data_IF_286593892237
#
_entry.id   IF_286593892237
#
_cell.length_a   1.000
_cell.length_b   1.000
_cell.length_c   1.000
_cell.angle_alpha   90.00
_cell.angle_beta   90.00
_cell.angle_gamma   90.00
#
_symmetry.space_group_name_H-M   'P 1'
#
loop_
_entity.id
_entity.type
_entity.pdbx_description
1 polymer ?
#
# COMPACT_ATOMS: atom_id res chain seq x y z
N UNK A 1 22.39 22.80 -8.09
CA UNK A 1 21.23 22.85 -8.93
C UNK A 1 19.92 23.53 -7.68
N UNK A 2 19.52 24.35 -7.62
CA UNK A 2 18.16 24.92 -7.46
C UNK A 2 17.19 24.02 -8.04
N UNK A 3 16.27 24.29 -6.82
CA UNK A 3 14.85 23.81 -7.00
C UNK A 3 13.48 24.58 -7.75
N UNK A 4 13.11 24.26 -8.93
CA UNK A 4 11.44 25.43 -9.32
C UNK A 4 11.17 25.70 -8.36
N UNK A 5 11.06 25.36 -7.17
CA UNK A 5 9.95 25.77 -6.46
C UNK A 5 10.91 26.56 -5.58
N UNK A 6 11.86 27.23 -5.44
CA UNK A 6 12.58 27.49 -4.53
C UNK A 6 11.96 29.16 -3.80
N UNK A 7 11.06 29.73 -4.38
CA UNK A 7 10.87 31.17 -4.29
C UNK A 7 9.41 30.38 -3.46
N UNK A 8 8.99 29.43 -3.05
CA UNK A 8 8.13 28.68 -2.10
C UNK A 8 8.95 28.51 -0.98
N UNK A 9 10.28 28.47 -0.72
CA UNK A 9 10.77 28.09 0.69
C UNK A 9 10.52 28.81 2.02
N UNK A 10 10.46 30.00 2.14
CA UNK A 10 9.91 30.88 3.29
C UNK A 10 9.00 30.51 3.16
N UNK A 11 7.77 29.90 3.04
CA UNK A 11 6.67 29.99 3.36
C UNK A 11 6.44 28.45 3.63
N UNK A 12 7.35 27.89 2.81
CA UNK A 12 6.97 26.44 3.78
C UNK A 12 7.32 26.28 4.66
N UNK A 13 8.81 26.75 5.20
CA UNK A 13 9.46 26.88 6.25
C UNK A 13 8.69 27.41 7.81
N UNK A 14 7.63 28.76 7.06
CA UNK A 14 6.56 29.38 8.52
C UNK A 14 5.65 28.46 8.67
N UNK A 15 5.47 27.75 7.67
CA UNK A 15 3.84 26.67 7.82
C UNK A 15 4.68 25.48 8.40
N UNK A 16 5.59 24.49 8.23
CA UNK A 16 6.10 23.80 9.25
C UNK A 16 6.78 24.21 10.63
N UNK A 17 7.07 25.24 10.78
CA UNK A 17 7.14 25.70 12.03
C UNK A 17 6.21 25.83 12.83
N UNK A 18 4.80 26.14 12.22
CA UNK A 18 3.71 26.44 12.78
C UNK A 18 2.94 24.80 12.58
N UNK A 19 3.86 23.70 12.76
CA UNK A 19 3.69 22.12 13.06
C UNK A 19 2.58 21.80 11.93
N UNK A 20 2.80 22.25 10.77
CA UNK A 20 1.76 21.37 9.64
C UNK A 20 2.98 20.17 9.06
N UNK A 21 1.72 19.13 8.79
CA UNK A 21 2.04 17.67 8.13
C UNK A 21 3.43 18.50 6.81
N UNK A 22 4.31 17.88 5.88
CA UNK A 22 4.04 17.75 4.32
C UNK A 22 2.72 17.69 3.65
N UNK A 23 2.11 16.95 3.93
CA UNK A 23 0.79 16.88 3.22
C UNK A 23 -0.29 18.01 3.17
N UNK A 24 -0.17 18.69 4.46
CA UNK A 24 -1.01 19.50 4.70
C UNK A 24 -0.10 20.91 3.86
N UNK A 25 0.96 21.20 3.89
CA UNK A 25 1.78 22.31 3.70
C UNK A 25 1.29 22.39 2.02
N UNK A 26 1.30 20.95 1.34
CA UNK A 26 0.81 21.01 -0.33
C UNK A 26 -0.06 21.08 -0.36
N UNK A 27 -1.37 20.77 0.42
CA UNK A 27 -2.14 21.39 0.70
C UNK A 27 -2.67 22.79 0.52
N UNK A 28 -2.30 23.44 1.36
CA UNK A 28 -2.41 24.67 1.40
C UNK A 28 -1.43 25.98 0.64
N UNK A 29 -0.44 25.33 -0.12
CA UNK A 29 0.40 26.03 -1.16
C UNK A 29 -0.24 25.81 -2.92
N UNK A 30 -0.80 24.51 -2.59
CA UNK A 30 -1.47 24.28 -4.03
C UNK A 30 -0.95 23.63 -4.84
N UNK A 31 0.52 22.99 -4.60
CA UNK A 31 1.29 22.95 -5.76
C UNK A 31 2.37 21.21 -4.96
N UNK A 32 1.84 20.48 -6.21
CA UNK A 32 2.36 18.72 -5.29
C UNK A 32 4.00 19.18 -5.16
N UNK A 33 4.26 19.65 -4.18
CA UNK A 33 5.47 19.47 -3.86
C UNK A 33 6.52 17.97 -3.54
N UNK A 34 7.70 17.35 -4.80
CA UNK A 34 8.22 16.70 -4.02
C UNK A 34 8.64 16.44 -2.52
N UNK A 35 8.39 15.00 -1.80
CA UNK A 35 8.61 14.60 -0.33
C UNK A 35 10.34 15.02 -0.39
N UNK A 36 11.05 14.41 -1.01
CA UNK A 36 12.08 14.91 -0.95
C UNK A 36 13.16 16.03 -0.47
N UNK A 37 12.15 17.29 -1.35
CA UNK A 37 12.47 18.46 -1.42
C UNK A 37 12.17 19.21 0.12
N UNK A 38 10.53 19.10 0.44
CA UNK A 38 10.20 19.24 1.76
C UNK A 38 10.95 18.77 2.91
N UNK A 39 11.54 17.57 3.39
CA UNK A 39 12.41 16.96 3.73
C UNK A 39 13.85 17.78 3.85
N UNK A 40 14.27 18.12 2.76
CA UNK A 40 16.03 18.63 2.65
C UNK A 40 15.40 19.82 3.07
N UNK A 41 14.13 20.69 3.01
CA UNK A 41 13.96 22.16 3.50
C UNK A 41 13.67 22.70 4.97
N UNK A 42 13.22 21.18 4.98
CA UNK A 42 12.59 21.24 6.55
C UNK A 42 13.23 20.19 7.56
N UNK A 43 14.56 20.05 7.20
CA UNK A 43 15.26 18.83 8.19
C UNK A 43 15.91 19.91 9.46
N UNK A 44 15.90 20.90 9.24
CA UNK A 44 16.81 21.34 11.06
C UNK A 44 15.52 22.29 11.29
N UNK A 45 14.27 22.03 11.14
CA UNK A 45 13.32 22.28 11.79
C UNK A 45 12.64 21.71 13.14
N UNK A 46 13.22 22.24 14.03
CA UNK A 46 12.91 21.43 15.37
C UNK A 46 11.00 21.57 15.29
N UNK A 47 10.46 20.64 15.77
CA UNK A 47 9.18 20.99 16.07
C UNK A 47 8.90 20.59 17.91
N UNK A 48 7.92 21.25 18.37
CA UNK A 48 7.28 20.97 19.62
C UNK A 48 7.25 19.91 19.81
N UNK A 49 7.02 19.41 21.40
CA UNK A 49 6.36 17.83 21.56
C UNK A 49 5.04 17.62 21.32
N UNK A 50 4.56 18.75 21.24
CA UNK A 50 2.55 18.61 21.14
C UNK A 50 2.68 18.59 19.84
N UNK A 51 2.93 19.13 18.78
CA UNK A 51 3.03 19.33 17.16
C UNK A 51 3.49 18.09 16.86
N UNK A 52 4.90 17.58 17.64
CA UNK A 52 5.12 15.97 16.77
C UNK A 52 4.19 14.51 17.35
N UNK A 53 3.85 15.05 18.57
CA UNK A 53 2.44 14.20 18.88
C UNK A 53 1.31 14.20 18.18
N UNK A 54 1.16 15.04 17.64
CA UNK A 54 0.03 15.61 16.88
C UNK A 54 0.05 14.43 15.32
N UNK A 55 1.46 15.40 14.65
CA UNK A 55 2.17 14.43 13.69
C UNK A 55 1.90 12.84 13.89
N UNK A 56 2.36 12.35 15.11
CA UNK A 56 2.02 11.45 14.84
C UNK A 56 0.75 10.83 15.03
N UNK A 57 -0.24 11.17 15.65
CA UNK A 57 -1.62 10.60 16.06
C UNK A 57 -2.16 11.21 14.19
N UNK A 58 -1.63 11.70 13.62
CA UNK A 58 -2.35 12.10 12.26
C UNK A 58 -1.68 10.93 11.22
N UNK A 59 -0.81 10.82 11.90
CA UNK A 59 0.35 9.50 10.45
C UNK A 59 -0.39 7.96 10.93
N UNK A 60 -1.02 7.63 12.38
CA UNK A 60 -1.40 6.80 12.58
C UNK A 60 -2.61 6.70 12.56
N UNK A 61 -3.96 7.27 12.90
CA UNK A 61 -5.32 7.38 11.96
C UNK A 61 -4.86 7.35 10.25
N UNK A 62 -3.99 8.02 9.63
CA UNK A 62 -4.02 8.15 8.25
C UNK A 62 -3.96 6.27 8.05
N UNK A 63 -2.56 5.82 8.18
CA UNK A 63 -2.22 4.54 7.83
C UNK A 63 -2.96 3.34 8.61
N UNK A 64 -3.88 3.57 10.13
CA UNK A 64 -5.05 2.80 10.03
C UNK A 64 -6.21 2.53 9.00
N UNK A 65 -6.76 3.84 8.52
CA UNK A 65 -7.47 4.53 7.38
C UNK A 65 -6.90 3.30 6.14
N UNK A 66 -6.20 3.63 6.00
CA UNK A 66 -4.94 2.67 4.72
C UNK A 66 -5.49 1.46 4.70
N UNK A 67 -5.30 1.16 6.03
CA UNK A 67 -5.14 -0.28 6.20
C UNK A 67 -6.65 -1.18 5.93
N UNK A 68 -7.54 -0.50 6.49
CA UNK A 68 -9.42 -0.66 5.65
C UNK A 68 -9.19 -0.84 4.89
N UNK A 69 -8.97 0.49 4.41
CA UNK A 69 -9.17 0.44 2.49
C UNK A 69 -8.55 -0.78 2.22
N UNK A 70 -7.23 -1.08 1.96
CA UNK A 70 -6.44 -1.97 1.42
C UNK A 70 -7.09 -3.31 1.61
N UNK A 71 -7.38 -3.78 3.03
CA UNK A 71 -8.15 -4.82 2.90
C UNK A 71 -9.26 -5.27 1.96
N UNK A 72 -9.78 -4.13 1.95
CA UNK A 72 -11.37 -3.98 0.89
C UNK A 72 -11.06 -4.08 -0.41
N UNK A 73 -9.58 -3.30 -1.04
CA UNK A 73 -9.50 -3.50 -2.23
C UNK A 73 -8.41 -5.00 -2.65
N UNK A 74 -7.96 -5.60 -1.74
CA UNK A 74 -6.86 -6.54 -2.02
C UNK A 74 -8.51 -8.18 -1.80
N UNK A 75 -9.39 -7.82 -1.14
CA UNK A 75 -10.63 -8.79 -1.16
C UNK A 75 -11.28 -8.71 -2.42
N UNK A 76 -11.50 -7.30 -3.00
CA UNK A 76 -12.20 -7.44 -4.32
C UNK A 76 -11.35 -7.87 -5.59
N UNK A 77 -9.90 -7.21 -5.53
CA UNK A 77 -9.12 -7.86 -6.33
C UNK A 77 -9.00 -9.58 -6.59
N UNK A 78 -8.91 -10.13 -4.96
CA UNK A 78 -8.94 -11.38 -5.37
C UNK A 78 -10.40 -12.25 -5.86
N UNK A 79 -11.17 -11.63 -5.27
CA UNK A 79 -12.37 -12.30 -6.18
C UNK A 79 -12.74 -12.10 -7.18
N UNK A 80 -12.37 -11.19 -7.83
CA UNK A 80 -12.17 -10.36 -9.48
C UNK A 80 -11.05 -11.61 -10.30
N UNK A 81 -10.21 -12.04 -9.67
CA UNK A 81 -9.14 -12.71 -10.28
C UNK A 81 -9.86 -14.21 -9.89
N UNK A 82 -10.15 -14.52 -9.03
CA UNK A 82 -10.75 -15.97 -8.65
C UNK A 82 -12.07 -16.11 -10.17
N UNK A 83 -12.88 -15.24 -10.00
CA UNK A 83 -13.97 -15.04 -10.81
C UNK A 83 -13.31 -14.97 -12.29
N UNK A 84 -12.40 -14.45 -13.00
CA UNK A 84 -11.49 -14.63 -13.82
C UNK A 84 -11.05 -16.15 -14.55
N UNK A 85 -10.53 -16.23 -12.96
CA UNK A 85 -9.78 -18.16 -13.62
C UNK A 85 -10.77 -18.87 -13.78
N UNK A 86 -12.16 -19.12 -12.76
CA UNK A 86 -12.91 -19.47 -13.08
C UNK A 86 -13.76 -19.70 -14.39
N UNK A 87 -14.24 -18.14 -14.36
CA UNK A 87 -14.84 -18.18 -16.20
C UNK A 87 -13.74 -19.34 -17.37
N UNK A 88 -12.65 -18.62 -17.47
CA UNK A 88 -11.53 -19.33 -18.14
C UNK A 88 -11.53 -20.83 -17.68
N UNK A 89 -11.26 -21.49 -16.86
CA UNK A 89 -11.81 -23.13 -16.60
C UNK A 89 -12.93 -23.61 -16.46
N UNK A 90 -13.73 -23.15 -16.54
CA UNK A 90 -15.44 -23.66 -16.33
C UNK A 90 -15.76 -25.18 -17.09
N UNK A 91 -15.01 -24.97 -18.36
CA UNK A 91 -15.29 -26.22 -19.63
C UNK A 91 -15.02 -27.40 -18.95
N UNK A 92 -13.59 -27.38 -18.15
CA UNK A 92 -12.68 -28.01 -17.54
C UNK A 92 -13.84 -29.03 -16.80
N UNK A 93 -14.32 -28.14 -15.52
CA UNK A 93 -15.17 -28.81 -14.55
C UNK A 93 -15.95 -30.26 -15.04
N UNK A 94 -16.20 -30.79 -15.98
CA UNK A 94 -17.18 -31.60 -16.16
C UNK A 94 -16.16 -32.96 -16.11
N UNK A 95 -14.73 -32.22 -16.53
CA UNK A 95 -13.71 -33.83 -17.04
C UNK A 95 -12.96 -34.26 -15.67
N UNK A 96 -13.33 -33.81 -14.60
CA UNK A 96 -13.12 -33.83 -13.07
C UNK A 96 -14.26 -35.30 -12.74
N UNK A 97 -15.48 -35.16 -13.38
CA UNK A 97 -16.22 -36.14 -13.02
C UNK A 97 -15.57 -37.75 -13.30
N UNK A 98 -14.79 -37.72 -14.25
CA UNK A 98 -14.06 -39.06 -14.42
C UNK A 98 -13.03 -39.20 -13.07
N UNK A 99 -13.79 -40.31 -12.96
CA UNK A 99 -12.57 -40.78 -11.47
C UNK A 99 -11.13 -40.72 -11.71
N UNK A 100 -10.70 -41.54 -12.81
CA UNK A 100 -9.11 -41.70 -13.22
C UNK A 100 -9.05 -39.91 -13.40
N UNK A 101 -9.33 -39.02 -14.12
CA UNK A 101 -9.01 -38.06 -14.66
C UNK A 101 -8.58 -36.97 -12.64
N UNK A 102 -9.59 -37.19 -11.89
CA UNK A 102 -9.48 -36.75 -10.66
C UNK A 102 -8.53 -37.46 -10.30
N UNK A 103 -7.87 -38.62 -9.94
CA UNK A 103 -6.87 -39.08 -9.21
C UNK A 103 -5.81 -38.65 -9.63
N UNK A 104 -5.65 -38.18 -10.83
CA UNK A 104 -4.08 -37.88 -11.64
C UNK A 104 -4.27 -36.03 -10.95
N UNK A 105 -5.45 -35.39 -11.24
CA UNK A 105 -5.59 -34.10 -10.59
C UNK A 105 -5.45 -34.05 -9.38
N UNK A 106 -5.75 -34.57 -8.34
CA UNK A 106 -5.72 -35.15 -7.14
C UNK A 106 -3.63 -34.96 -6.75
N UNK A 107 -3.09 -36.16 -7.43
CA UNK A 107 -1.75 -36.57 -7.55
C UNK A 107 -1.00 -35.51 -7.59
N UNK A 108 -1.05 -35.13 -8.50
CA UNK A 108 -0.65 -33.61 -9.14
C UNK A 108 -0.94 -32.91 -8.23
N UNK A 109 -2.02 -32.51 -7.35
CA UNK A 109 -2.45 -31.58 -6.92
C UNK A 109 -1.44 -31.55 -5.13
N UNK A 110 -1.34 -33.01 -4.68
CA UNK A 110 -0.33 -33.49 -3.19
C UNK A 110 0.78 -33.54 -3.88
N UNK A 111 1.65 -33.60 -5.18
CA UNK A 111 2.74 -33.39 -5.51
C UNK A 111 3.28 -31.86 -5.43
N UNK A 112 2.16 -30.89 -5.92
CA UNK A 112 2.78 -29.50 -6.04
C UNK A 112 2.52 -28.98 -4.63
N UNK A 113 1.53 -29.64 -3.51
CA UNK A 113 1.38 -28.60 -2.52
C UNK A 113 1.71 -29.52 -1.02
N UNK A 114 1.49 -30.70 -0.96
CA UNK A 114 1.44 -31.68 0.16
C UNK A 114 2.52 -31.64 0.59
N UNK A 115 4.07 -31.40 0.29
CA UNK A 115 4.98 -31.30 0.73
C UNK A 115 5.00 -29.88 1.36
N UNK A 116 4.66 -28.87 1.20
CA UNK A 116 4.82 -27.27 1.12
C UNK A 116 5.11 -27.10 2.65
N UNK A 117 4.63 -28.43 3.90
CA UNK A 117 4.58 -28.12 5.52
C UNK A 117 5.75 -28.82 5.87
N UNK A 118 6.88 -29.31 5.16
CA UNK A 118 7.69 -29.58 5.74
C UNK A 118 9.23 -28.68 5.17
N UNK A 119 9.90 -28.16 6.11
CA UNK A 119 10.73 -27.28 6.02
C UNK A 119 11.93 -28.08 5.62
N UNK A 120 12.38 -28.06 4.24
CA UNK A 120 13.28 -28.93 3.65
C UNK A 120 14.27 -29.46 4.01
N UNK A 121 14.24 -30.94 2.95
CA UNK A 121 15.26 -31.29 3.74
C UNK A 121 16.62 -30.74 3.08
#
# INVERSE_FOLDING_TARGET
>A
MRSHYYHLKPKIITLRKSGRTYSEIRKFIGVNIPKSTLSNWCSDILLSPEQQQKVKRLMRSSADKGRVTALIVNRLKREEYIQTVKDRVIHLAGKLENKNTSKIALAMLYLGEGSKNQRGA
#
